data_IF_920174896415
#
_entry.id   IF_920174896415
#
_cell.length_a   1.000
_cell.length_b   1.000
_cell.length_c   1.000
_cell.angle_alpha   90.00
_cell.angle_beta   90.00
_cell.angle_gamma   90.00
#
_symmetry.space_group_name_H-M   'P 1'
#
loop_
_entity.id
_entity.type
_entity.pdbx_description
1 polymer ?
#
# COMPACT_ATOMS: atom_id res chain seq x y z
N UNK A 1 -25.02 33.06 14.31
CA UNK A 1 -23.78 32.68 14.95
C UNK A 1 -22.94 31.70 14.17
N UNK A 2 -21.80 32.01 13.23
CA UNK A 2 -21.03 31.35 12.26
C UNK A 2 -20.41 30.00 13.22
N UNK A 3 -20.73 28.42 12.67
CA UNK A 3 -20.53 27.96 13.13
C UNK A 3 -18.98 27.43 12.97
N UNK A 4 -17.85 27.57 13.84
CA UNK A 4 -16.51 27.18 13.30
C UNK A 4 -16.72 25.78 12.62
N UNK A 5 -16.34 25.85 11.63
CA UNK A 5 -15.91 24.53 10.89
C UNK A 5 -14.62 23.71 11.07
N UNK A 6 -14.79 22.78 11.76
CA UNK A 6 -13.51 21.73 11.95
C UNK A 6 -13.05 20.98 10.89
N UNK A 7 -11.64 21.29 10.46
CA UNK A 7 -10.81 21.08 9.36
C UNK A 7 -9.65 20.03 9.85
N UNK A 8 -9.96 19.13 9.19
CA UNK A 8 -8.56 18.00 9.58
C UNK A 8 -7.16 18.47 9.26
N UNK A 9 -6.13 18.66 9.87
CA UNK A 9 -5.28 19.11 9.37
C UNK A 9 -4.21 17.74 8.48
N UNK A 10 -4.07 18.20 7.02
CA UNK A 10 -3.54 17.36 6.05
C UNK A 10 -2.49 16.53 6.71
N UNK A 11 -2.12 15.44 6.29
CA UNK A 11 -0.73 14.57 6.95
C UNK A 11 0.79 14.87 6.61
N UNK A 12 0.79 15.79 5.47
CA UNK A 12 1.94 16.26 4.98
C UNK A 12 2.22 17.63 5.99
N UNK A 13 1.36 17.99 6.79
CA UNK A 13 1.83 20.15 7.65
C UNK A 13 1.84 18.45 8.85
N UNK A 14 1.66 17.29 9.73
CA UNK A 14 2.03 16.75 10.57
C UNK A 14 3.53 16.17 10.21
N UNK A 15 4.34 16.20 11.53
CA UNK A 15 5.46 15.65 11.69
C UNK A 15 6.40 15.02 12.38
N UNK A 16 6.08 13.75 12.65
CA UNK A 16 6.71 13.26 14.32
C UNK A 16 8.03 12.94 14.43
N UNK A 17 8.51 13.23 15.35
CA UNK A 17 10.21 13.44 16.25
C UNK A 17 10.19 12.53 16.96
N UNK A 18 10.31 11.27 17.17
CA UNK A 18 10.46 10.90 18.01
C UNK A 18 10.95 9.16 18.22
N UNK A 19 12.14 8.86 18.53
CA UNK A 19 13.07 8.42 18.61
C UNK A 19 12.29 6.58 18.48
N UNK A 20 11.42 6.45 19.32
CA UNK A 20 10.57 5.05 19.43
C UNK A 20 9.83 4.89 17.83
N UNK A 21 8.85 6.74 17.44
CA UNK A 21 7.95 6.13 16.64
C UNK A 21 8.44 6.39 14.76
N UNK A 22 9.73 7.13 15.29
CA UNK A 22 10.67 7.09 14.05
C UNK A 22 11.02 5.75 13.41
N UNK A 23 11.51 4.77 14.62
CA UNK A 23 12.38 3.15 14.24
C UNK A 23 11.07 2.98 13.31
N UNK A 24 9.97 2.75 13.49
CA UNK A 24 8.21 1.99 13.31
C UNK A 24 7.63 2.74 12.12
N UNK A 25 8.40 3.93 11.94
CA UNK A 25 7.81 4.54 10.30
C UNK A 25 9.05 4.04 9.47
N UNK A 26 9.94 3.88 9.50
CA UNK A 26 10.86 3.58 9.21
C UNK A 26 10.74 2.25 8.59
N UNK A 27 10.78 1.48 9.28
CA UNK A 27 10.29 -0.39 9.19
C UNK A 27 9.00 -0.50 8.45
N UNK A 28 8.04 0.48 8.40
CA UNK A 28 6.78 0.40 7.10
C UNK A 28 7.50 1.01 6.59
N UNK A 29 7.79 1.79 6.38
CA UNK A 29 8.42 2.31 4.51
C UNK A 29 9.41 1.48 3.89
N UNK A 30 9.71 1.24 4.77
CA UNK A 30 11.36 0.71 3.98
C UNK A 30 11.22 -1.18 3.58
N UNK A 31 10.85 -1.65 4.63
CA UNK A 31 10.54 -3.05 5.10
C UNK A 31 9.84 -3.47 4.95
N UNK A 32 8.23 -3.28 6.05
CA UNK A 32 6.72 -3.76 5.45
C UNK A 32 6.23 -3.82 3.83
N UNK A 33 6.54 -2.32 3.46
CA UNK A 33 5.26 -2.15 2.84
C UNK A 33 5.81 -2.77 1.29
N UNK A 34 7.19 -2.81 1.14
CA UNK A 34 7.96 -3.57 0.06
C UNK A 34 7.94 -4.98 0.10
N UNK A 35 7.82 -5.61 1.30
CA UNK A 35 7.41 -6.77 1.63
C UNK A 35 6.27 -7.63 1.39
N UNK A 36 5.33 -6.85 1.80
CA UNK A 36 3.81 -7.15 1.25
C UNK A 36 3.06 -6.99 0.35
N UNK A 37 3.81 -5.87 -0.87
CA UNK A 37 4.04 -6.14 -2.32
C UNK A 37 4.35 -6.96 -2.73
N UNK A 38 5.38 -7.65 -2.69
CA UNK A 38 6.00 -9.14 -3.32
C UNK A 38 5.09 -10.05 -2.55
N UNK A 39 4.68 -9.94 -1.77
CA UNK A 39 3.92 -11.16 -0.68
C UNK A 39 2.42 -11.12 -1.79
N UNK A 40 1.74 -9.94 -2.14
CA UNK A 40 0.67 -9.68 -3.18
C UNK A 40 0.86 -10.33 -4.61
N UNK A 41 1.96 -10.13 -4.89
CA UNK A 41 2.65 -10.56 -5.75
C UNK A 41 3.09 -12.11 -6.46
N UNK A 42 2.70 -12.98 -4.76
CA UNK A 42 2.97 -14.61 -4.66
C UNK A 42 5.09 -14.29 -5.10
N UNK A 43 5.61 -13.55 -4.52
CA UNK A 43 7.15 -13.56 -4.65
C UNK A 43 7.81 -13.69 -3.38
N UNK A 44 7.36 -14.24 -2.53
CA UNK A 44 7.75 -14.53 -1.23
C UNK A 44 7.69 -16.29 -1.20
N UNK A 45 9.05 -16.73 -1.28
CA UNK A 45 9.17 -17.95 -1.03
C UNK A 45 8.82 -18.73 0.47
N UNK A 46 8.25 -19.17 0.72
CA UNK A 46 7.60 -20.11 2.28
C UNK A 46 6.26 -18.88 2.65
N UNK A 47 5.79 -18.33 2.01
CA UNK A 47 4.32 -17.65 2.13
C UNK A 47 3.61 -18.27 1.76
N UNK A 48 2.27 -18.51 2.05
CA UNK A 48 1.05 -18.54 1.61
C UNK A 48 0.59 -17.97 0.54
N UNK A 49 0.23 -18.81 -0.66
CA UNK A 49 -0.36 -17.86 -1.60
C UNK A 49 -1.29 -16.79 -1.83
N UNK A 50 -1.16 -15.49 -2.41
CA UNK A 50 -1.87 -14.61 -1.94
C UNK A 50 -3.11 -14.38 -2.67
N UNK A 51 -2.54 -15.14 -4.32
CA UNK A 51 -3.26 -14.85 -5.95
C UNK A 51 -3.90 -12.98 -5.76
N UNK A 52 -3.77 -12.27 -5.17
CA UNK A 52 -4.56 -10.78 -5.07
C UNK A 52 -4.21 -9.79 -6.41
N UNK A 53 -2.61 -9.81 -6.89
CA UNK A 53 -2.43 -8.74 -8.23
C UNK A 53 -2.89 -10.03 -8.78
N UNK A 54 -2.34 -11.52 -9.32
CA UNK A 54 -2.73 -12.24 -10.30
C UNK A 54 -4.36 -12.23 -10.17
N UNK A 55 -5.40 -12.01 -9.46
CA UNK A 55 -6.82 -11.96 -9.71
C UNK A 55 -7.51 -10.75 -10.27
N UNK A 56 -6.48 -9.38 -9.69
CA UNK A 56 -6.74 -8.15 -10.76
C UNK A 56 -6.49 -8.47 -11.87
N UNK A 57 -5.48 -8.68 -12.56
CA UNK A 57 -4.88 -8.95 -14.23
C UNK A 57 -5.77 -9.66 -14.93
N UNK A 58 -6.24 -10.84 -14.12
CA UNK A 58 -7.03 -11.53 -14.76
C UNK A 58 -8.67 -11.18 -15.12
N UNK A 59 -9.24 -10.01 -14.13
CA UNK A 59 -10.39 -9.12 -14.36
C UNK A 59 -9.90 -7.89 -15.35
N UNK A 60 -8.88 -7.59 -15.04
CA UNK A 60 -8.49 -6.73 -16.41
C UNK A 60 -8.09 -6.68 -17.77
N UNK A 61 -8.28 -8.52 -17.67
CA UNK A 61 -7.82 -9.40 -19.26
C UNK A 61 -6.28 -8.96 -19.54
N UNK A 62 -5.51 -8.39 -18.22
CA UNK A 62 -4.08 -9.11 -18.46
C UNK A 62 -3.42 -9.80 -18.12
N UNK A 63 -4.39 -10.89 -17.53
CA UNK A 63 -3.52 -12.53 -17.76
C UNK A 63 -4.65 -13.40 -17.97
N UNK A 64 -4.58 -14.92 -18.46
CA UNK A 64 -5.35 -15.91 -18.05
C UNK A 64 -5.19 -16.56 -17.21
N UNK A 65 -6.61 -17.40 -16.58
CA UNK A 65 -6.91 -17.62 -15.81
C UNK A 65 -8.12 -17.60 -14.85
N UNK A 66 -8.44 -18.66 -13.84
CA UNK A 66 -9.59 -18.35 -12.93
C UNK A 66 -9.36 -17.83 -11.38
N UNK A 67 -10.40 -16.90 -11.18
CA UNK A 67 -10.07 -16.44 -9.56
C UNK A 67 -9.56 -17.36 -8.78
N UNK A 68 -8.87 -17.34 -7.89
CA UNK A 68 -8.13 -17.98 -6.54
C UNK A 68 -8.14 -17.20 -5.73
N UNK A 69 -8.54 -18.25 -4.63
CA UNK A 69 -8.43 -17.45 -3.11
C UNK A 69 -9.64 -17.38 -2.45
N UNK A 70 -9.45 -16.75 -1.16
CA UNK A 70 -10.78 -15.90 -0.45
C UNK A 70 -11.33 -15.00 -1.36
N UNK A 71 -12.46 -15.15 -1.14
CA UNK A 71 -13.03 -13.24 -1.83
C UNK A 71 -12.80 -12.10 -0.91
N UNK A 72 -12.31 -12.32 -0.05
CA UNK A 72 -12.45 -11.20 0.38
C UNK A 72 -10.89 -10.90 0.65
N UNK A 73 -9.60 -11.53 -0.52
CA UNK A 73 -8.41 -11.31 -0.15
C UNK A 73 -8.31 -10.23 -1.15
N UNK A 74 -8.75 -10.08 -2.52
CA UNK A 74 -9.21 -8.08 -2.57
C UNK A 74 -8.81 -6.73 -2.12
N UNK A 75 -9.14 -7.17 -0.87
CA UNK A 75 -9.53 -5.78 0.30
C UNK A 75 -7.68 -5.59 0.95
N UNK A 76 -6.88 -6.77 0.55
CA UNK A 76 -5.71 -6.62 1.12
C UNK A 76 -4.53 -5.95 0.42
N UNK A 77 -5.18 -5.99 -1.01
CA UNK A 77 -4.76 -4.73 -1.85
C UNK A 77 -5.11 -3.43 -1.99
N UNK A 78 -6.64 -3.24 -1.53
CA UNK A 78 -7.03 -1.87 -1.28
C UNK A 78 -6.05 -0.98 0.42
N UNK A 79 -6.06 -2.07 1.16
CA UNK A 79 -5.45 -1.88 2.49
C UNK A 79 -3.90 -1.00 2.27
N UNK A 80 -3.15 -2.01 0.97
CA UNK A 80 -1.91 -1.65 1.09
C UNK A 80 -1.65 -0.20 0.30
N UNK A 81 -2.96 -0.16 -0.65
CA UNK A 81 -2.72 0.96 -1.20
C UNK A 81 -2.95 2.41 -0.16
N UNK A 82 -3.70 2.09 0.62
CA UNK A 82 -3.95 3.34 1.84
C UNK A 82 -2.67 3.77 2.26
N UNK A 83 -2.16 2.26 2.59
CA UNK A 83 -0.84 2.54 3.12
C UNK A 83 0.47 3.18 2.81
N UNK A 84 0.02 2.49 1.90
CA UNK A 84 1.57 3.45 0.68
C UNK A 84 1.01 4.98 0.56
N UNK A 85 -0.37 5.28 0.02
CA UNK A 85 -0.51 6.89 0.15
C UNK A 85 -0.42 7.54 1.14
N UNK A 86 -0.82 6.87 2.29
CA UNK A 86 -0.33 7.77 3.77
C UNK A 86 1.13 7.81 4.22
N UNK A 87 2.14 6.82 3.68
CA UNK A 87 3.34 6.94 3.45
C UNK A 87 3.96 8.43 2.54
N UNK A 88 3.34 8.15 1.37
CA UNK A 88 3.56 9.15 0.68
C UNK A 88 3.25 10.60 0.86
N UNK A 89 2.42 10.44 1.66
CA UNK A 89 1.67 11.85 2.11
C UNK A 89 2.46 12.52 3.42
N UNK A 90 3.32 11.54 4.45
CA UNK A 90 3.85 11.78 5.48
C UNK A 90 5.15 11.98 5.28
N UNK A 91 5.64 11.16 4.19
CA UNK A 91 7.43 11.08 4.13
C UNK A 91 8.09 11.86 3.00
N UNK A 92 6.65 12.66 2.19
CA UNK A 92 7.28 13.17 0.74
C UNK A 92 7.51 12.10 -0.07
N UNK A 93 7.39 12.45 -1.65
CA UNK A 93 7.22 11.87 -2.50
C UNK A 93 8.33 11.06 -3.18
N UNK A 94 9.61 11.85 -2.67
CA UNK A 94 10.97 11.58 -3.80
C UNK A 94 11.22 9.86 -3.26
N UNK A 95 11.38 9.77 -1.95
CA UNK A 95 11.64 9.05 -1.53
C UNK A 95 10.87 7.37 -1.89
N UNK A 96 9.67 7.01 -1.69
CA UNK A 96 8.31 6.24 -2.03
C UNK A 96 8.42 6.12 -3.99
N UNK A 97 8.75 6.92 -4.57
CA UNK A 97 8.32 7.48 -6.36
C UNK A 97 8.53 5.83 -6.69
N UNK A 98 10.08 4.74 -6.11
CA UNK A 98 10.32 3.88 -6.91
C UNK A 98 9.07 2.66 -6.93
N UNK A 99 8.26 2.41 -6.21
CA UNK A 99 7.62 1.23 -5.85
C UNK A 99 6.23 1.78 -6.27
N UNK A 100 5.72 3.19 -5.95
CA UNK A 100 4.82 4.02 -6.74
C UNK A 100 4.48 3.57 -8.46
N UNK A 101 5.75 3.58 -8.88
CA UNK A 101 5.71 3.91 -10.51
C UNK A 101 5.96 2.15 -10.97
N UNK A 102 6.00 1.05 -9.58
CA UNK A 102 5.44 -0.27 -9.78
C UNK A 102 4.27 -0.76 -9.80
N UNK A 103 3.70 0.18 -8.62
CA UNK A 103 2.48 -0.56 -8.30
C UNK A 103 1.29 -0.08 -8.82
N UNK A 104 1.02 1.14 -9.76
CA UNK A 104 0.00 1.75 -10.43
C UNK A 104 0.04 1.42 -12.14
N UNK A 105 0.97 0.99 -12.25
CA UNK A 105 0.64 0.42 -13.59
C UNK A 105 -0.03 -0.95 -13.88
N UNK A 106 0.45 -1.24 -12.88
CA UNK A 106 0.20 -3.46 -12.42
C UNK A 106 -1.48 -2.93 -11.98
N UNK A 107 -1.73 -2.59 -11.34
CA UNK A 107 -3.56 -2.12 -10.96
C UNK A 107 -4.29 -1.75 -11.73
N UNK A 108 -3.68 -1.58 -12.69
CA UNK A 108 -4.77 -0.82 -13.55
C UNK A 108 -5.90 -1.79 -14.48
#
# INVERSE_FOLDING_TARGET
>A
MEKEKLTDVPLHQIQIKDAFWDKYIRLVKDVILPYQWNTLNDNVKDAAPSHCIKNFKIAAGEAEGDFEGAVFQDTDVAKWLEAVAFTLDSSGRDETVSYTHLTLPTIR
#
